data_IF_859969188061
#
_entry.id   IF_859969188061
#
_cell.length_a   1.000
_cell.length_b   1.000
_cell.length_c   1.000
_cell.angle_alpha   90.00
_cell.angle_beta   90.00
_cell.angle_gamma   90.00
#
_symmetry.space_group_name_H-M   'P 1'
#
loop_
_entity.id
_entity.type
_entity.pdbx_description
1 polymer ?
#
# COMPACT_ATOMS: atom_id res chain seq x y z
N UNK A 1 -25.74 1.21 0.50
CA UNK A 1 -25.95 2.52 0.38
C UNK A 1 -27.47 1.51 -0.45
N UNK A 2 -28.43 2.14 0.25
CA UNK A 2 -29.15 1.40 -0.26
C UNK A 2 -29.91 2.17 -1.82
N UNK A 3 -31.19 1.68 -3.09
CA UNK A 3 -31.13 1.86 -3.53
C UNK A 3 -31.82 3.51 -3.89
N UNK A 4 -31.11 4.61 -5.14
CA UNK A 4 -31.52 5.94 -5.06
C UNK A 4 -32.83 5.82 -5.78
N UNK A 5 -33.38 6.73 -5.34
CA UNK A 5 -34.68 7.07 -5.60
C UNK A 5 -34.64 8.34 -6.32
N UNK A 6 -35.59 8.06 -7.74
CA UNK A 6 -35.34 9.42 -8.27
C UNK A 6 -37.08 9.78 -8.54
N UNK A 7 -37.03 11.16 -8.35
CA UNK A 7 -38.75 12.00 -8.60
C UNK A 7 -38.17 12.74 -9.55
N UNK A 8 -39.51 12.21 -10.40
CA UNK A 8 -39.82 13.84 -11.74
C UNK A 8 -40.70 14.05 -11.23
N UNK A 9 -41.18 15.61 -11.73
CA UNK A 9 -41.76 16.42 -11.63
C UNK A 9 -42.25 16.92 -13.09
N UNK A 10 -43.74 17.17 -13.57
CA UNK A 10 -43.76 17.86 -14.43
C UNK A 10 -43.50 19.04 -14.60
N UNK A 11 -43.46 19.65 -15.48
CA UNK A 11 -43.42 20.84 -16.09
C UNK A 11 -43.80 22.40 -15.13
N UNK A 12 -44.84 21.81 -15.06
CA UNK A 12 -45.56 22.80 -14.04
C UNK A 12 -45.56 22.39 -12.79
N UNK A 13 -44.91 21.45 -11.84
CA UNK A 13 -44.39 20.95 -10.50
C UNK A 13 -46.36 20.54 -10.01
N UNK A 14 -47.00 20.19 -10.68
CA UNK A 14 -48.11 19.97 -9.73
C UNK A 14 -48.13 18.06 -9.86
N UNK A 15 -47.36 17.40 -10.25
CA UNK A 15 -47.55 15.85 -10.36
C UNK A 15 -46.04 15.67 -9.81
N UNK A 16 -45.68 14.95 -8.99
CA UNK A 16 -44.48 14.60 -8.56
C UNK A 16 -44.81 12.65 -8.61
N UNK A 17 -43.73 12.16 -9.82
CA UNK A 17 -43.77 10.66 -10.36
C UNK A 17 -42.43 10.34 -9.54
N UNK A 18 -42.63 9.34 -8.10
CA UNK A 18 -41.15 8.49 -7.84
C UNK A 18 -40.87 7.36 -8.52
N UNK A 19 -39.81 7.04 -9.35
CA UNK A 19 -39.52 6.00 -10.23
C UNK A 19 -38.38 5.86 -9.25
N UNK A 20 -38.53 3.81 -8.92
CA UNK A 20 -37.05 3.41 -8.55
C UNK A 20 -36.69 2.93 -9.65
N UNK A 21 -35.45 3.73 -10.02
CA UNK A 21 -34.54 3.14 -11.54
C UNK A 21 -34.20 1.87 -11.05
N UNK A 22 -34.05 0.88 -12.08
CA UNK A 22 -34.21 -0.49 -12.40
C UNK A 22 -32.50 -0.73 -12.63
N UNK A 23 -31.56 0.32 -12.96
CA UNK A 23 -30.15 0.64 -13.57
C UNK A 23 -29.88 0.69 -11.95
N UNK A 24 -28.54 -0.41 -12.08
CA UNK A 24 -27.79 -0.46 -10.78
C UNK A 24 -26.31 -0.29 -11.66
N UNK A 25 -25.67 1.10 -10.79
CA UNK A 25 -24.30 0.89 -11.71
C UNK A 25 -23.26 0.83 -10.25
N UNK A 26 -22.39 0.47 -10.40
CA UNK A 26 -21.40 -0.47 -9.21
C UNK A 26 -20.22 0.75 -9.23
N UNK A 27 -20.32 1.39 -7.55
CA UNK A 27 -19.34 2.77 -7.51
C UNK A 27 -18.24 1.70 -6.03
N UNK A 28 -16.62 1.80 -6.62
CA UNK A 28 -15.74 1.65 -6.14
C UNK A 28 -15.16 2.12 -4.92
N UNK A 29 -15.42 2.50 -3.66
CA UNK A 29 -15.37 3.00 -2.65
C UNK A 29 -13.77 2.72 -2.23
N UNK A 30 -12.39 4.07 -1.93
CA UNK A 30 -11.29 3.26 -1.54
C UNK A 30 -11.12 3.20 -0.42
N UNK A 31 -10.18 2.38 0.32
CA UNK A 31 -9.84 2.45 1.80
C UNK A 31 -9.46 3.54 1.94
N UNK A 32 -10.11 3.40 3.71
CA UNK A 32 -9.26 4.81 4.61
C UNK A 32 -8.41 5.00 4.54
N UNK A 33 -7.34 6.09 4.65
CA UNK A 33 -6.01 6.13 5.15
C UNK A 33 -5.94 6.39 6.19
N UNK A 34 -4.73 5.88 7.43
CA UNK A 34 -4.65 6.74 8.92
C UNK A 34 -3.90 7.62 9.18
N UNK A 35 -3.49 8.08 9.78
CA UNK A 35 -2.33 8.58 9.90
C UNK A 35 -1.73 8.01 11.06
N UNK A 36 -0.41 7.76 11.01
CA UNK A 36 0.64 6.79 11.17
C UNK A 36 0.93 8.16 12.39
N UNK A 37 0.99 7.00 14.03
CA UNK A 37 1.16 7.73 15.23
C UNK A 37 3.01 8.60 15.14
N UNK A 38 3.86 7.29 14.98
CA UNK A 38 4.79 7.61 14.73
C UNK A 38 5.34 7.66 13.40
N UNK A 39 5.93 9.57 13.17
CA UNK A 39 6.68 9.27 11.67
C UNK A 39 7.71 8.36 11.61
N UNK A 40 8.65 8.13 12.42
CA UNK A 40 9.26 7.21 12.54
C UNK A 40 9.28 5.78 11.63
N UNK A 41 7.88 5.41 12.28
CA UNK A 41 7.14 4.36 11.65
C UNK A 41 7.53 3.91 10.06
N UNK A 42 7.58 5.22 9.12
CA UNK A 42 8.06 5.22 7.77
C UNK A 42 9.45 4.85 7.61
N UNK A 43 10.11 5.16 8.96
CA UNK A 43 11.54 5.05 8.93
C UNK A 43 11.69 3.44 9.18
N UNK A 44 11.23 3.12 10.05
CA UNK A 44 11.13 1.92 10.58
C UNK A 44 10.67 0.95 9.45
N UNK A 45 9.60 1.11 8.63
CA UNK A 45 9.53 0.00 7.08
C UNK A 45 10.71 0.42 6.31
N UNK A 46 11.57 1.26 6.73
CA UNK A 46 13.14 1.24 5.38
C UNK A 46 13.90 1.22 5.95
N UNK A 47 13.94 1.13 7.55
CA UNK A 47 15.72 0.97 8.16
C UNK A 47 15.93 -0.75 8.56
N UNK A 48 15.45 -1.87 8.87
CA UNK A 48 15.46 -3.18 8.77
C UNK A 48 15.82 -3.82 7.20
N UNK A 49 15.03 -2.78 6.50
CA UNK A 49 15.28 -3.17 5.00
C UNK A 49 16.45 -2.83 4.36
N UNK A 50 17.09 -1.33 4.79
CA UNK A 50 18.80 -1.54 4.76
C UNK A 50 19.61 -2.09 5.59
N UNK A 51 19.11 -2.58 6.95
CA UNK A 51 20.24 -3.61 7.87
C UNK A 51 20.20 -4.76 7.13
N UNK A 52 19.30 -5.84 6.86
CA UNK A 52 19.22 -7.28 6.46
C UNK A 52 19.91 -7.28 5.00
N UNK A 53 19.86 -6.67 4.17
CA UNK A 53 20.74 -6.40 2.79
C UNK A 53 21.83 -6.00 2.81
N UNK A 54 22.62 -5.69 3.43
CA UNK A 54 24.19 -5.34 3.75
C UNK A 54 24.86 -6.43 4.21
N UNK A 55 23.92 -7.88 3.93
CA UNK A 55 24.63 -9.22 3.81
C UNK A 55 25.12 -9.74 2.97
N UNK A 56 26.06 -9.33 2.41
CA UNK A 56 27.26 -9.93 2.09
C UNK A 56 26.46 -10.40 0.40
N UNK A 57 27.61 -9.98 -0.78
CA UNK A 57 26.90 -10.81 -2.07
C UNK A 57 28.60 -11.44 -2.51
N UNK A 58 29.82 -10.94 -2.38
CA UNK A 58 31.18 -12.08 -2.79
C UNK A 58 32.07 -10.70 -2.54
N UNK A 59 33.17 -11.77 -1.94
CA UNK A 59 34.62 -11.48 -1.87
C UNK A 59 35.05 -11.24 -3.50
N UNK A 60 35.94 -10.30 -3.50
CA UNK A 60 37.07 -10.29 -4.94
C UNK A 60 38.24 -9.72 -4.68
N UNK A 61 39.62 -10.00 -5.36
CA UNK A 61 40.62 -9.59 -5.43
C UNK A 61 40.99 -8.03 -5.47
N UNK A 62 41.66 -7.41 -5.14
CA UNK A 62 41.90 -5.96 -4.58
C UNK A 62 42.33 -5.62 -6.17
N UNK A 63 41.91 -4.65 -6.92
CA UNK A 63 42.42 -4.04 -8.06
C UNK A 63 43.06 -2.26 -8.23
N UNK A 64 44.47 -2.00 -8.73
CA UNK A 64 44.83 -0.67 -8.01
C UNK A 64 43.73 0.33 -8.56
N UNK A 65 43.13 1.27 -7.95
CA UNK A 65 42.16 2.23 -7.80
C UNK A 65 41.11 2.18 -6.90
N UNK A 66 41.14 0.83 -6.07
CA UNK A 66 39.81 0.73 -5.06
C UNK A 66 40.11 1.56 -3.65
N UNK A 67 39.05 2.25 -3.06
CA UNK A 67 39.13 3.04 -1.93
C UNK A 67 39.50 2.22 -0.77
N UNK A 68 41.11 2.42 0.27
CA UNK A 68 41.41 1.90 0.73
C UNK A 68 40.61 1.10 2.29
N UNK A 69 39.45 2.13 1.89
CA UNK A 69 38.64 1.96 3.21
C UNK A 69 37.83 0.64 3.46
N UNK A 70 37.51 0.31 2.55
CA UNK A 70 36.71 -1.37 1.72
C UNK A 70 37.38 -2.44 2.19
N UNK A 71 38.75 -1.95 2.74
CA UNK A 71 39.80 -3.66 2.68
C UNK A 71 39.17 -4.20 3.68
N UNK A 72 38.63 -5.63 3.85
CA UNK A 72 38.53 -6.04 5.06
C UNK A 72 39.78 -6.82 5.45
N UNK A 73 40.14 -6.44 6.22
CA UNK A 73 41.70 -6.89 6.69
C UNK A 73 41.70 -7.74 7.96
N UNK A 74 40.78 -8.20 8.36
CA UNK A 74 40.50 -9.61 8.64
C UNK A 74 40.48 -10.93 7.87
N UNK A 75 40.12 -10.58 6.27
CA UNK A 75 40.26 -11.51 5.37
C UNK A 75 41.79 -11.10 5.06
N UNK A 76 42.10 -10.23 5.01
CA UNK A 76 43.60 -10.24 4.22
C UNK A 76 44.98 -10.28 4.73
N UNK A 77 44.96 -10.55 6.08
CA UNK A 77 45.57 -11.11 7.02
C UNK A 77 46.12 -12.49 6.98
N UNK A 78 44.48 -13.26 6.32
CA UNK A 78 45.07 -14.82 6.16
C UNK A 78 45.20 -15.73 4.58
N UNK A 79 45.01 -14.62 3.62
CA UNK A 79 45.61 -14.86 2.37
C UNK A 79 46.51 -13.32 1.89
N UNK A 80 47.91 -13.35 1.50
CA UNK A 80 48.37 -12.56 1.26
C UNK A 80 48.19 -11.84 0.68
N UNK A 81 47.40 -11.31 -0.22
CA UNK A 81 46.02 -10.42 -0.61
C UNK A 81 45.50 -9.63 -0.31
N UNK A 82 45.46 -8.58 -0.70
CA UNK A 82 44.17 -7.45 0.18
C UNK A 82 42.38 -8.13 -0.76
N UNK A 83 42.09 -7.57 -0.23
CA UNK A 83 40.53 -8.12 -0.37
C UNK A 83 39.70 -6.93 -0.22
N UNK A 84 39.31 -6.53 -1.50
CA UNK A 84 38.08 -5.58 -1.13
C UNK A 84 36.87 -5.86 -1.37
N UNK A 85 35.70 -5.34 -0.33
CA UNK A 85 34.25 -5.20 -0.57
C UNK A 85 33.83 -3.85 -1.60
N UNK A 86 33.75 -4.81 -2.39
CA UNK A 86 33.77 -4.10 -3.96
C UNK A 86 31.70 -4.00 -3.84
N UNK A 87 30.91 -2.82 -3.32
CA UNK A 87 30.04 -2.85 -3.44
C UNK A 87 29.03 -2.58 -5.02
N UNK A 88 28.61 -3.56 -5.37
CA UNK A 88 27.96 -3.57 -7.11
C UNK A 88 26.68 -2.48 -6.65
N UNK A 89 26.80 -1.03 -7.11
CA UNK A 89 25.31 -0.26 -7.19
C UNK A 89 24.55 -1.14 -8.04
N UNK A 90 23.86 -2.19 -7.40
CA UNK A 90 22.80 -2.06 -7.29
C UNK A 90 21.73 -1.04 -7.01
N UNK A 91 21.39 0.17 -7.49
CA UNK A 91 20.44 0.55 -7.53
C UNK A 91 18.72 0.08 -8.11
N UNK A 92 18.80 -0.99 -6.45
CA UNK A 92 17.58 -1.89 -6.80
C UNK A 92 16.61 -1.47 -5.81
N UNK A 93 16.01 -0.18 -6.00
CA UNK A 93 15.07 0.16 -5.07
C UNK A 93 14.40 -0.67 -3.80
N UNK A 94 14.51 0.21 -2.84
CA UNK A 94 14.29 -0.99 -1.78
C UNK A 94 12.55 -1.33 -1.72
N UNK A 95 12.30 -2.38 -2.16
CA UNK A 95 10.98 -2.85 -2.11
C UNK A 95 10.48 -3.68 -1.03
N UNK A 96 9.64 -2.79 -0.31
CA UNK A 96 8.72 -3.17 0.55
C UNK A 96 7.97 -4.45 -0.07
N UNK A 97 7.99 -5.60 0.61
CA UNK A 97 7.00 -6.56 0.74
C UNK A 97 5.24 -6.52 1.77
N UNK A 98 4.46 -6.42 0.88
CA UNK A 98 3.28 -6.58 2.20
C UNK A 98 2.39 -7.52 1.91
N UNK A 99 1.99 -7.91 2.92
CA UNK A 99 0.85 -8.87 2.33
C UNK A 99 -0.86 -9.20 3.45
N UNK A 100 -1.93 -9.12 2.77
CA UNK A 100 -2.96 -8.80 4.28
C UNK A 100 -3.67 -9.51 3.39
N UNK A 101 -4.23 -10.44 4.74
CA UNK A 101 -5.47 -11.30 4.80
C UNK A 101 -6.30 -10.70 5.75
N UNK A 102 -7.83 -11.39 5.50
CA UNK A 102 -8.92 -10.68 5.90
C UNK A 102 -9.54 -12.31 6.68
N UNK A 103 -10.51 -12.37 7.89
CA UNK A 103 -11.37 -13.30 8.02
C UNK A 103 -12.56 -12.90 7.43
N UNK A 104 -13.70 -13.17 7.06
CA UNK A 104 -15.15 -12.83 6.70
C UNK A 104 -15.46 -11.38 7.45
N UNK A 105 -15.82 -10.51 6.69
CA UNK A 105 -16.51 -9.60 7.67
C UNK A 105 -15.14 -8.47 8.45
N UNK A 106 -14.10 -8.69 7.83
CA UNK A 106 -12.89 -7.81 7.88
C UNK A 106 -12.27 -7.29 6.68
N UNK A 107 -12.76 -7.24 5.80
CA UNK A 107 -12.30 -6.86 4.96
C UNK A 107 -11.96 -5.54 4.55
N UNK A 108 -12.67 -4.63 5.45
CA UNK A 108 -12.41 -3.00 5.35
C UNK A 108 -11.56 -2.69 6.16
N UNK A 109 -11.51 -3.64 7.25
CA UNK A 109 -10.31 -3.56 8.29
C UNK A 109 -9.21 -3.88 7.51
N UNK A 110 -8.56 -4.81 7.09
CA UNK A 110 -7.61 -4.99 5.91
C UNK A 110 -7.27 -3.99 5.47
N UNK A 111 -8.14 -3.15 4.35
CA UNK A 111 -7.95 -2.56 3.50
C UNK A 111 -7.55 -1.42 3.98
N UNK A 112 -8.44 -0.79 4.88
CA UNK A 112 -7.36 0.35 5.57
C UNK A 112 -6.38 0.39 5.95
N UNK A 113 -6.05 -0.80 6.70
CA UNK A 113 -4.68 -1.20 7.12
C UNK A 113 -3.60 -1.02 6.23
N UNK A 114 -3.76 -2.05 5.23
CA UNK A 114 -2.97 -2.02 4.03
C UNK A 114 -2.51 -1.15 3.49
N UNK A 115 -3.87 -0.22 2.83
CA UNK A 115 -3.73 1.19 2.46
C UNK A 115 -3.05 2.06 3.27
N UNK A 116 -2.81 2.24 4.64
CA UNK A 116 -2.60 3.16 5.31
C UNK A 116 -0.41 2.83 5.71
N UNK A 117 -0.74 1.59 5.61
CA UNK A 117 1.06 1.07 5.53
C UNK A 117 1.60 1.49 4.25
N UNK A 118 0.95 1.31 3.11
CA UNK A 118 0.96 1.17 1.79
C UNK A 118 1.15 2.60 1.30
N UNK A 119 0.44 3.44 1.65
CA UNK A 119 0.34 5.34 1.43
C UNK A 119 1.84 5.78 2.40
N UNK A 120 2.18 5.13 3.38
CA UNK A 120 3.48 5.77 3.95
C UNK A 120 4.45 5.23 3.72
N UNK A 121 4.56 4.18 3.38
CA UNK A 121 5.60 3.18 2.31
C UNK A 121 6.07 4.19 1.17
N UNK A 122 5.33 4.47 -0.02
CA UNK A 122 5.40 4.90 -1.09
C UNK A 122 5.99 6.58 -0.81
N UNK A 123 5.19 7.19 0.48
CA UNK A 123 5.51 8.52 0.66
C UNK A 123 6.97 8.37 1.20
N UNK A 124 7.27 7.23 1.67
CA UNK A 124 8.75 7.55 2.09
C UNK A 124 9.68 7.37 0.56
N UNK A 125 8.91 6.76 -0.51
CA UNK A 125 9.75 6.43 -1.92
C UNK A 125 10.61 5.20 -1.97
N UNK A 126 9.60 4.47 -1.31
CA UNK A 126 9.93 2.85 -0.98
C UNK A 126 8.95 2.46 -2.01
N UNK A 127 9.63 1.18 -3.21
CA UNK A 127 8.76 0.49 -4.21
C UNK A 127 7.75 -0.38 -3.05
N UNK A 128 6.37 -0.30 -3.72
CA UNK A 128 5.99 -1.44 -2.55
C UNK A 128 5.43 -2.58 -3.67
N UNK A 129 5.62 -3.51 -3.25
CA UNK A 129 4.82 -5.29 -3.93
C UNK A 129 3.59 -5.73 -2.62
N UNK A 130 2.42 -5.95 -3.12
CA UNK A 130 1.29 -5.78 -2.33
C UNK A 130 0.06 -7.50 -2.71
N UNK A 131 0.21 -8.16 -1.78
CA UNK A 131 -0.56 -9.42 -1.86
C UNK A 131 -1.75 -9.19 -1.29
N UNK A 132 -3.16 -9.64 -1.79
CA UNK A 132 -4.42 -9.64 -1.33
C UNK A 132 -4.88 -10.88 -1.37
N UNK A 133 -5.78 -11.86 -0.75
CA UNK A 133 -6.26 -12.80 -1.14
C UNK A 133 -6.62 -12.93 -2.68
N UNK A 134 -7.29 -12.18 -3.03
CA UNK A 134 -7.98 -12.16 -4.89
C UNK A 134 -7.33 -11.25 -5.54
N UNK A 135 -5.57 -10.75 -5.16
CA UNK A 135 -5.13 -10.16 -6.54
C UNK A 135 -3.59 -9.94 -5.66
N UNK A 136 -2.63 -9.35 -6.39
CA UNK A 136 -1.29 -9.08 -6.40
C UNK A 136 -1.06 -8.18 -6.97
N UNK A 137 -0.29 -7.26 -6.86
CA UNK A 137 0.39 -5.78 -7.43
C UNK A 137 2.11 -6.08 -7.29
N UNK A 138 2.12 -6.31 -8.66
CA UNK A 138 3.89 -6.21 -8.93
C UNK A 138 4.81 -5.15 -8.07
N UNK A 139 5.93 -5.13 -7.82
CA UNK A 139 6.62 -4.15 -7.27
C UNK A 139 6.27 -2.20 -8.33
N UNK A 140 6.03 -1.65 -7.93
CA UNK A 140 5.86 0.23 -8.13
C UNK A 140 6.04 0.93 -7.23
N UNK A 141 6.59 1.79 -7.65
CA UNK A 141 6.23 3.51 -6.86
C UNK A 141 6.07 4.51 -7.77
N UNK A 142 5.59 5.59 -6.85
CA UNK A 142 4.75 6.79 -7.39
C UNK A 142 3.13 6.65 -7.43
N UNK A 143 2.60 7.77 -7.94
CA UNK A 143 1.33 7.92 -7.63
C UNK A 143 0.40 7.35 -8.80
N UNK A 144 0.58 6.77 -9.39
CA UNK A 144 -0.16 5.57 -10.65
C UNK A 144 -0.05 4.27 -9.66
N UNK A 145 1.51 4.19 -9.00
CA UNK A 145 1.04 2.74 -8.20
C UNK A 145 0.14 2.93 -7.07
N UNK A 146 0.00 3.68 -6.23
CA UNK A 146 -0.69 4.52 -5.47
C UNK A 146 -2.11 4.41 -5.64
N UNK A 147 -2.47 4.90 -7.01
CA UNK A 147 -4.06 4.84 -7.07
C UNK A 147 -4.38 3.21 -7.10
N UNK A 148 -3.20 2.29 -8.28
CA UNK A 148 -3.63 1.30 -8.26
C UNK A 148 -3.71 0.23 -6.93
N UNK A 149 -3.02 0.54 -6.25
CA UNK A 149 -2.52 0.07 -4.87
C UNK A 149 -4.16 0.05 -3.63
N UNK A 150 -4.54 1.65 -4.51
CA UNK A 150 -6.25 1.40 -3.58
C UNK A 150 -7.18 1.01 -4.20
N UNK A 151 -6.89 0.94 -5.96
CA UNK A 151 -8.54 0.26 -6.41
C UNK A 151 -8.17 -1.24 -6.01
N UNK A 152 -7.07 -1.58 -5.94
CA UNK A 152 -6.70 -3.40 -5.16
C UNK A 152 -7.36 -3.27 -4.05
N UNK A 153 -6.95 -2.52 -3.27
CA UNK A 153 -7.89 -2.31 -1.81
C UNK A 153 -9.41 -2.36 -1.34
N UNK A 154 -9.64 -1.63 -2.16
CA UNK A 154 -11.04 -1.61 -2.61
C UNK A 154 -11.89 -2.53 -3.24
N UNK A 155 -11.15 -3.19 -3.50
CA UNK A 155 -11.97 -4.60 -4.48
C UNK A 155 -11.51 -5.61 -3.83
N UNK A 156 -10.54 -5.58 -2.54
CA UNK A 156 -10.17 -6.99 -1.93
C UNK A 156 -11.16 -7.80 -0.97
N UNK A 157 -11.55 -8.97 -1.05
CA UNK A 157 -12.21 -9.79 -0.48
C UNK A 157 -11.36 -10.49 0.65
N UNK A 158 -12.39 -11.28 1.32
CA UNK A 158 -10.95 -12.09 2.81
C UNK A 158 -10.96 -13.07 1.88
N UNK A 159 -9.80 -13.54 3.10
CA UNK A 159 -9.35 -14.79 3.00
C UNK A 159 -7.79 -14.51 3.17
N UNK A 160 -6.78 -15.47 3.00
CA UNK A 160 -5.29 -15.51 3.61
C UNK A 160 -4.53 -15.36 1.86
N UNK A 161 -3.36 -14.69 2.05
CA UNK A 161 -2.56 -14.76 1.30
C UNK A 161 -1.75 -16.04 0.97
N UNK A 162 -1.74 -16.60 -0.08
CA UNK A 162 -0.66 -17.89 -0.12
C UNK A 162 0.73 -17.94 0.43
N UNK A 163 0.79 -19.17 1.37
CA UNK A 163 1.83 -19.39 2.20
C UNK A 163 3.61 -18.58 1.76
N UNK A 164 3.73 -19.06 0.47
CA UNK A 164 5.16 -18.34 -0.38
C UNK A 164 5.25 -16.35 0.11
N UNK A 165 3.65 -16.13 -0.40
CA UNK A 165 3.39 -14.76 -0.18
C UNK A 165 3.98 -14.07 1.23
N UNK A 166 3.31 -14.70 2.22
CA UNK A 166 3.17 -14.28 3.71
C UNK A 166 4.53 -14.41 4.44
N UNK A 167 5.33 -15.61 3.55
CA UNK A 167 6.62 -15.68 3.89
C UNK A 167 7.82 -14.78 4.00
N UNK A 168 7.45 -14.14 2.54
CA UNK A 168 8.16 -13.11 1.61
C UNK A 168 8.03 -11.78 2.45
N UNK A 169 6.97 -11.61 2.76
CA UNK A 169 6.53 -10.23 2.98
C UNK A 169 6.80 -9.87 4.50
N UNK A 170 7.57 -8.70 4.00
CA UNK A 170 8.56 -7.81 5.07
C UNK A 170 7.08 -7.09 6.27
N UNK A 171 6.33 -6.99 5.79
CA UNK A 171 4.79 -6.78 6.80
C UNK A 171 3.86 -7.59 6.33
N UNK A 172 2.97 -8.00 6.92
CA UNK A 172 1.89 -9.12 7.00
C UNK A 172 1.00 -8.37 8.18
N UNK A 173 -0.08 -8.45 7.39
CA UNK A 173 -1.58 -7.88 7.83
C UNK A 173 -2.38 -8.78 7.68
N UNK A 174 -3.21 -9.06 8.93
CA UNK A 174 -4.01 -9.84 9.14
C UNK A 174 -5.17 -9.03 10.00
N UNK A 175 -6.40 -9.01 9.27
CA UNK A 175 -7.96 -8.69 10.79
C UNK A 175 -8.76 -9.67 10.55
N UNK A 176 -9.11 -9.86 11.69
CA UNK A 176 -10.25 -10.40 11.76
C UNK A 176 -11.35 -9.52 12.30
N UNK A 177 -12.43 -10.32 13.54
CA UNK A 177 -13.74 -9.34 13.63
C UNK A 177 -13.47 -8.44 14.61
N UNK A 178 -12.14 -8.26 15.22
CA UNK A 178 -12.13 -8.03 16.57
C UNK A 178 -11.14 -7.23 16.51
N UNK A 179 -9.80 -7.62 16.08
CA UNK A 179 -8.28 -6.86 15.88
C UNK A 179 -7.61 -6.64 14.42
N UNK A 180 -7.18 -6.00 13.97
CA UNK A 180 -6.40 -5.91 13.19
C UNK A 180 -4.60 -6.14 13.47
N UNK A 181 -3.87 -6.84 12.74
CA UNK A 181 -2.94 -6.78 13.50
C UNK A 181 -1.89 -6.77 12.37
N UNK A 182 -0.28 -6.49 12.56
CA UNK A 182 0.05 -6.16 11.55
C UNK A 182 1.64 -6.68 12.19
N UNK A 183 2.50 -7.72 11.58
CA UNK A 183 3.73 -7.99 11.13
C UNK A 183 4.76 -7.02 10.88
N UNK A 184 5.27 -6.69 11.61
CA UNK A 184 6.67 -6.45 11.26
C UNK A 184 7.95 -6.84 11.40
N UNK A 185 9.34 -6.89 11.28
CA UNK A 185 10.53 -7.47 11.13
C UNK A 185 10.31 -7.28 12.63
N UNK A 186 10.82 -6.33 13.88
CA UNK A 186 10.59 -6.17 14.95
C UNK A 186 9.40 -6.95 15.73
N UNK A 187 8.84 -7.16 15.04
CA UNK A 187 7.54 -8.10 15.74
C UNK A 187 5.86 -7.74 15.56
N UNK A 188 4.95 -8.18 15.99
CA UNK A 188 4.03 -7.98 15.66
C UNK A 188 3.36 -6.72 16.84
N UNK A 189 2.25 -6.15 16.27
CA UNK A 189 1.92 -5.01 16.14
C UNK A 189 0.21 -5.06 16.58
N UNK A 190 -0.40 -4.38 16.89
CA UNK A 190 -1.83 -4.14 16.99
C UNK A 190 -2.08 -2.66 15.97
N UNK A 191 -2.54 -2.63 14.39
CA UNK A 191 -2.83 -1.98 14.03
C UNK A 191 -3.39 -0.35 14.85
N UNK A 192 -4.09 -0.47 15.47
CA UNK A 192 -4.81 0.62 16.47
C UNK A 192 -3.76 1.40 17.26
N UNK A 193 -2.88 0.53 17.73
CA UNK A 193 -1.32 1.33 18.32
C UNK A 193 -0.60 2.08 17.33
N UNK A 194 -1.12 1.99 15.69
CA UNK A 194 -0.20 2.53 15.05
C UNK A 194 -0.40 3.74 14.16
N UNK A 195 -1.22 4.24 14.36
CA UNK A 195 -2.34 5.05 13.93
C UNK A 195 -3.02 6.03 15.06
N UNK A 196 -2.57 7.29 14.83
CA UNK A 196 -3.77 8.92 15.36
C UNK A 196 -5.03 8.22 15.35
N UNK A 197 -5.69 7.99 15.81
CA UNK A 197 -7.02 7.98 15.75
C UNK A 197 -7.70 8.82 14.55
N UNK A 198 -7.17 10.06 14.17
CA UNK A 198 -7.48 10.85 12.59
C UNK A 198 -7.17 10.46 11.22
N UNK A 199 -8.34 10.20 10.99
CA UNK A 199 -8.42 9.76 9.38
C UNK A 199 -7.45 11.22 8.47
N UNK A 200 -6.81 10.41 7.49
CA UNK A 200 -6.08 11.60 6.27
C UNK A 200 -7.35 11.53 5.71
N UNK A 201 -7.85 12.69 4.94
CA UNK A 201 -8.96 12.90 3.98
C UNK A 201 -8.30 13.03 2.52
N UNK A 202 -8.70 11.77 1.95
CA UNK A 202 -8.24 11.36 0.64
C UNK A 202 -9.26 12.50 0.15
N UNK A 203 -8.85 13.64 -0.48
CA UNK A 203 -8.85 14.70 -1.39
C UNK A 203 -9.71 13.91 -2.32
N UNK A 204 -11.09 14.06 -2.37
CA UNK A 204 -12.20 13.43 -3.21
C UNK A 204 -12.50 14.37 -4.44
N UNK A 205 -11.10 14.21 -5.22
CA UNK A 205 -11.75 14.89 -6.78
C UNK A 205 -12.94 14.16 -7.54
N UNK A 206 -13.38 12.71 -7.04
CA UNK A 206 -14.25 12.00 -7.65
C UNK A 206 -15.55 12.70 -7.63
N UNK A 207 -16.01 13.45 -6.64
CA UNK A 207 -17.58 13.68 -6.83
C UNK A 207 -17.75 14.75 -7.12
N UNK A 208 -16.99 15.14 -8.36
CA UNK A 208 -17.39 17.05 -8.43
C UNK A 208 -17.76 16.49 -10.35
N UNK A 209 -17.52 15.30 -11.09
CA UNK A 209 -17.99 15.20 -12.02
C UNK A 209 -19.61 14.29 -12.44
N UNK A 210 -20.02 14.24 -11.04
CA UNK A 210 -21.26 13.48 -11.19
C UNK A 210 -22.56 14.84 -11.66
N UNK A 211 -22.31 15.98 -11.35
CA UNK A 211 -22.84 17.43 -11.32
C UNK A 211 -22.93 18.09 -12.12
N UNK A 212 -21.63 17.92 -13.30
CA UNK A 212 -21.39 18.47 -14.38
C UNK A 212 -22.27 18.06 -15.70
N UNK A 213 -22.94 16.68 -15.33
CA UNK A 213 -23.58 15.80 -16.80
C UNK A 213 -24.21 16.24 -17.00
N UNK A 214 -25.63 16.98 -15.73
CA UNK A 214 -26.55 17.40 -15.13
C UNK A 214 -27.03 18.94 -16.05
N UNK A 215 -25.83 19.74 -15.57
CA UNK A 215 -25.94 21.15 -16.13
C UNK A 215 -25.76 21.04 -17.68
N UNK A 216 -24.95 20.22 -18.28
CA UNK A 216 -24.95 19.98 -19.78
C UNK A 216 -26.02 19.61 -20.81
N UNK A 217 -27.30 19.27 -20.10
CA UNK A 217 -28.35 19.35 -20.60
C UNK A 217 -29.26 20.42 -20.61
N UNK A 218 -29.61 21.27 -19.68
CA UNK A 218 -29.95 21.95 -20.14
C UNK A 218 -30.21 23.54 -20.73
N UNK A 219 -28.92 23.29 -21.79
CA UNK A 219 -28.40 24.60 -22.39
C UNK A 219 -28.71 24.22 -24.11
N UNK A 220 -29.77 22.98 -24.48
CA UNK A 220 -29.89 22.88 -25.64
C UNK A 220 -31.09 22.34 -25.68
N UNK A 221 -32.30 23.77 -25.63
CA UNK A 221 -33.83 23.55 -26.27
C UNK A 221 -34.32 24.67 -26.33
#
# INVERSE_FOLDING_TARGET
>A
MGPPTVAQRDPLGLVEHRVQPEATTQLVVYPQVYVLADPTLGGVLADPMTAERQEFDRLREYVPGDPLRNVHWKSSAKHEEFLVMEFSPTERTETLRVAAGASPGAEDRMAGAAATLTDAALAAGLTVELWVPDGHLAPGSGETHRENAMRLLATAGNGDVGEAARATADVAISADARRTTVRLPEGERSFDSLVTGTKRRTDSAVAREAEADDDAREVTA
#
